data_IF_277068416195
#
_entry.id   IF_277068416195
#
_cell.length_a   1.000
_cell.length_b   1.000
_cell.length_c   1.000
_cell.angle_alpha   90.00
_cell.angle_beta   90.00
_cell.angle_gamma   90.00
#
_symmetry.space_group_name_H-M   'P 1'
#
loop_
_entity.id
_entity.type
_entity.pdbx_description
1 polymer ?
#
# COMPACT_ATOMS: atom_id res chain seq x y z
N UNK A 1 -0.31 10.93 -5.72
CA UNK A 1 -1.17 10.41 -6.61
C UNK A 1 -2.08 9.52 -5.68
N UNK A 2 -0.68 8.39 -5.10
CA UNK A 2 -1.44 7.20 -4.49
C UNK A 2 -2.53 7.47 -3.16
N UNK A 3 -2.62 8.40 -2.31
CA UNK A 3 -2.56 9.05 -1.34
C UNK A 3 -4.48 9.10 -1.94
N UNK A 4 -4.40 10.06 -3.14
CA UNK A 4 -6.27 10.45 -3.68
C UNK A 4 -6.73 8.91 -3.90
N UNK A 5 -6.41 7.90 -4.97
CA UNK A 5 -6.68 6.61 -5.05
C UNK A 5 -7.43 5.97 -4.31
N UNK A 6 -6.29 5.96 -3.04
CA UNK A 6 -6.62 5.16 -1.49
C UNK A 6 -7.91 5.73 -0.63
N UNK A 7 -8.10 7.24 -1.10
CA UNK A 7 -9.16 7.87 -0.12
C UNK A 7 -10.48 7.83 -1.48
N UNK A 8 -10.30 7.69 -2.20
CA UNK A 8 -11.57 7.25 -3.09
C UNK A 8 -12.12 6.21 -2.85
N UNK A 9 -11.24 5.09 -2.76
CA UNK A 9 -11.61 4.10 -2.85
C UNK A 9 -11.86 3.60 -1.24
N UNK A 10 -11.96 4.23 -0.13
CA UNK A 10 -12.45 3.88 0.94
C UNK A 10 -13.57 4.62 0.94
N UNK A 11 -14.08 6.08 0.31
CA UNK A 11 -15.16 6.35 0.66
C UNK A 11 -15.88 5.57 -0.72
N UNK A 12 -15.84 5.06 -1.05
CA UNK A 12 -16.57 4.08 -1.92
C UNK A 12 -17.00 2.60 -1.63
N UNK A 13 -15.85 2.42 -0.41
CA UNK A 13 -16.44 1.63 0.39
C UNK A 13 -17.37 1.40 1.22
N UNK A 14 -17.11 2.84 1.98
CA UNK A 14 -18.52 2.99 3.15
C UNK A 14 -19.40 3.22 2.65
N UNK A 15 -19.75 3.83 1.37
CA UNK A 15 -21.13 3.97 0.64
C UNK A 15 -21.72 2.88 0.30
N UNK A 16 -20.55 1.79 -0.16
CA UNK A 16 -21.08 0.46 -0.52
C UNK A 16 -21.78 -0.44 0.71
N UNK A 17 -20.67 -0.15 2.23
CA UNK A 17 -21.26 -0.81 3.32
C UNK A 17 -22.86 -0.24 3.92
N UNK A 18 -22.66 1.11 3.75
CA UNK A 18 -23.99 2.09 4.17
C UNK A 18 -25.65 1.22 3.06
N UNK A 19 -24.92 1.02 2.50
CA UNK A 19 -25.56 0.78 0.89
C UNK A 19 -26.42 -0.56 1.23
N UNK A 20 -25.49 -1.31 1.48
CA UNK A 20 -25.41 -2.72 1.85
C UNK A 20 -26.36 -3.49 3.24
N UNK A 21 -25.97 -2.32 4.04
CA UNK A 21 -26.80 -2.29 5.83
C UNK A 21 -28.19 -2.17 5.31
N UNK A 22 -28.50 -0.84 4.93
CA UNK A 22 -30.15 -0.13 4.34
C UNK A 22 -30.63 -1.55 3.63
N UNK A 23 -29.43 -2.02 2.71
CA UNK A 23 -31.19 -3.35 1.73
C UNK A 23 -30.92 -4.92 2.74
N UNK A 24 -30.08 -5.00 3.68
CA UNK A 24 -30.22 -6.15 4.37
C UNK A 24 -31.12 -5.89 5.49
N UNK A 25 -31.42 -4.93 5.89
CA UNK A 25 -32.31 -4.14 7.29
C UNK A 25 -33.39 -4.77 6.86
N UNK A 26 -34.27 -4.27 5.02
CA UNK A 26 -35.09 -4.40 4.81
C UNK A 26 -35.45 -5.50 4.02
N UNK A 27 -34.38 -6.43 3.87
CA UNK A 27 -34.93 -7.76 2.86
C UNK A 27 -34.17 -8.64 3.15
N UNK A 28 -33.19 -8.54 4.28
CA UNK A 28 -32.04 -9.63 5.30
C UNK A 28 -30.82 -9.74 4.49
N UNK A 29 -29.97 -10.58 5.25
CA UNK A 29 -28.72 -10.65 4.33
C UNK A 29 -28.62 -11.76 3.41
N UNK A 30 -29.57 -12.60 3.58
CA UNK A 30 -30.27 -13.96 2.50
C UNK A 30 -30.53 -13.44 0.64
N UNK A 31 -31.03 -11.71 0.88
CA UNK A 31 -30.95 -11.46 -0.43
C UNK A 31 -30.06 -11.27 -1.50
N UNK A 32 -30.68 -11.76 -2.73
CA UNK A 32 -29.66 -11.79 -4.07
C UNK A 32 -28.99 -10.38 -4.44
N UNK A 33 -28.91 -9.49 -3.97
CA UNK A 33 -28.67 -8.06 -4.22
C UNK A 33 -27.73 -7.96 -2.87
N UNK A 34 -28.28 -7.85 -1.65
CA UNK A 34 -27.45 -7.95 -0.67
C UNK A 34 -26.17 -8.69 -0.67
N UNK A 35 -25.87 -10.36 -1.24
CA UNK A 35 -25.13 -11.08 -1.60
C UNK A 35 -24.06 -10.44 -2.77
N UNK A 36 -25.15 -9.92 -3.68
CA UNK A 36 -23.81 -9.28 -4.46
C UNK A 36 -23.22 -8.04 -4.20
N UNK A 37 -23.76 -6.87 -3.80
CA UNK A 37 -23.42 -6.17 -2.82
C UNK A 37 -22.33 -6.31 -2.36
N UNK A 38 -22.07 -7.06 -1.25
CA UNK A 38 -20.86 -7.93 -0.29
C UNK A 38 -19.97 -8.10 -1.47
N UNK A 39 -20.49 -8.88 -2.59
CA UNK A 39 -19.65 -9.79 -3.35
C UNK A 39 -18.80 -8.28 -4.01
N UNK A 40 -18.87 -7.44 -4.66
CA UNK A 40 -18.33 -5.72 -5.08
C UNK A 40 -17.59 -5.43 -3.71
N UNK A 41 -18.07 -5.36 -2.40
CA UNK A 41 -17.35 -4.55 -1.39
C UNK A 41 -15.95 -5.83 -1.04
N UNK A 42 -15.95 -6.91 -0.96
CA UNK A 42 -15.16 -7.94 -0.93
C UNK A 42 -13.93 -7.79 -2.16
N UNK A 43 -14.22 -7.46 -3.05
CA UNK A 43 -13.36 -6.98 -4.32
C UNK A 43 -12.84 -5.71 -4.22
N UNK A 44 -12.86 -4.73 -3.64
CA UNK A 44 -12.80 -3.36 -2.99
C UNK A 44 -11.71 -3.48 -1.82
N UNK A 45 -12.39 -4.28 -0.60
CA UNK A 45 -11.17 -4.06 0.18
C UNK A 45 -10.10 -4.97 -0.19
N UNK A 46 -10.07 -5.93 -0.49
CA UNK A 46 -8.55 -6.88 -1.52
C UNK A 46 -7.89 -6.00 -2.39
N UNK A 47 -8.40 -4.96 -3.16
CA UNK A 47 -7.65 -3.83 -3.48
C UNK A 47 -7.15 -2.92 -2.67
N UNK A 48 -8.05 -2.28 -1.71
CA UNK A 48 -7.29 -2.01 -0.62
C UNK A 48 -6.01 -2.40 0.03
N UNK A 49 -6.47 -3.23 0.36
CA UNK A 49 -5.28 -4.29 0.97
C UNK A 49 -3.80 -4.47 0.16
N UNK A 50 -4.41 -4.71 -1.14
CA UNK A 50 -2.99 -5.04 -2.11
C UNK A 50 -2.44 -3.37 -2.60
N UNK A 51 -2.87 -2.57 -2.17
CA UNK A 51 -2.23 -0.97 -2.26
C UNK A 51 -1.70 -1.09 -1.13
N UNK A 52 -2.25 -1.16 -0.03
CA UNK A 52 -1.61 -0.68 1.60
C UNK A 52 -0.65 -1.98 1.19
N UNK A 53 -0.28 -3.15 0.90
CA UNK A 53 0.79 -4.36 0.97
C UNK A 53 2.09 -3.67 -0.13
N UNK A 54 1.70 -3.25 -1.19
CA UNK A 54 2.68 -2.71 -2.02
C UNK A 54 3.04 -1.35 -1.70
N UNK A 55 2.48 -0.33 -1.22
CA UNK A 55 2.81 0.73 -0.82
C UNK A 55 4.19 0.81 0.76
N UNK A 56 3.91 0.03 1.78
CA UNK A 56 4.39 -0.73 2.66
C UNK A 56 6.16 -1.24 1.96
N UNK A 57 5.82 -2.14 0.80
CA UNK A 57 6.96 -2.66 0.31
C UNK A 57 7.58 -2.01 -0.47
N UNK A 58 7.72 -1.13 -1.24
CA UNK A 58 8.14 0.31 -1.63
C UNK A 58 9.06 1.15 -0.65
N UNK A 59 8.30 1.09 -0.11
CA UNK A 59 8.53 2.23 1.49
C UNK A 59 10.15 1.37 2.11
N UNK A 60 9.86 0.29 2.26
CA UNK A 60 10.91 -0.86 2.81
C UNK A 60 11.94 -0.78 2.25
N UNK A 61 11.55 -1.16 0.60
CA UNK A 61 12.92 -0.82 -0.56
C UNK A 61 13.48 0.34 -0.65
N UNK A 62 12.95 1.20 -0.40
CA UNK A 62 13.53 2.76 -0.95
C UNK A 62 14.70 2.51 0.87
N UNK A 63 14.14 2.23 2.02
CA UNK A 63 14.97 2.65 3.33
C UNK A 63 16.14 1.82 2.86
N UNK A 64 15.89 0.21 2.47
CA UNK A 64 17.15 -0.47 2.05
C UNK A 64 18.12 0.19 0.74
N UNK A 65 17.17 0.52 -0.37
CA UNK A 65 18.49 1.09 -1.33
C UNK A 65 19.29 2.33 -0.38
N UNK A 66 18.60 3.26 0.18
CA UNK A 66 19.19 4.46 0.88
C UNK A 66 20.27 4.09 2.32
N UNK A 67 20.27 3.12 3.15
CA UNK A 67 20.87 2.43 3.59
C UNK A 67 22.26 1.99 2.68
N UNK A 68 22.19 1.17 1.88
CA UNK A 68 23.07 0.41 0.75
C UNK A 68 23.60 1.69 0.66
N UNK A 69 23.31 2.63 0.16
CA UNK A 69 24.22 3.78 -0.61
C UNK A 69 25.05 5.01 0.71
N UNK A 70 24.37 4.35 1.69
CA UNK A 70 25.18 5.71 3.11
C UNK A 70 26.61 4.59 3.55
N UNK A 71 26.44 3.54 3.47
CA UNK A 71 27.59 2.04 4.02
C UNK A 71 28.33 2.11 2.86
N UNK A 72 28.18 2.35 1.18
CA UNK A 72 29.19 1.93 0.60
C UNK A 72 30.08 3.22 0.13
N UNK A 73 29.35 4.56 0.40
CA UNK A 73 30.33 5.84 0.39
C UNK A 73 31.04 5.61 1.38
N UNK A 74 31.29 5.33 2.95
CA UNK A 74 32.09 5.07 3.63
C UNK A 74 33.60 4.52 3.14
N UNK A 75 33.69 3.52 2.41
CA UNK A 75 34.75 2.50 2.30
C UNK A 75 35.37 2.83 1.33
N UNK A 76 35.11 3.85 0.68
CA UNK A 76 36.69 4.40 -0.60
C UNK A 76 37.75 5.44 0.24
N UNK A 77 38.14 4.56 1.40
CA UNK A 77 40.08 4.85 1.60
C UNK A 77 40.78 5.30 -0.06
N UNK A 78 40.66 6.38 -0.77
CA UNK A 78 41.88 6.70 -1.22
C UNK A 78 43.04 5.94 -0.93
N UNK A 79 43.39 5.49 -2.02
CA UNK A 79 44.84 4.78 -1.55
C UNK A 79 45.99 5.70 -1.78
N UNK A 80 45.98 6.21 -0.15
CA UNK A 80 47.01 6.88 0.57
C UNK A 80 48.45 6.76 -0.54
N UNK A 81 49.07 7.33 -1.16
CA UNK A 81 49.98 7.53 -2.60
C UNK A 81 51.07 7.71 -1.51
N UNK A 82 52.16 6.60 -1.00
CA UNK A 82 53.23 7.16 -0.27
C UNK A 82 54.23 7.13 -1.23
N UNK A 83 54.15 8.45 -1.84
CA UNK A 83 55.54 8.68 -2.39
C UNK A 83 56.64 8.59 -1.42
N UNK A 84 57.40 8.13 -1.20
CA UNK A 84 58.48 7.93 -0.52
C UNK A 84 59.86 8.94 -1.30
N UNK A 85 60.23 10.27 -0.95
CA UNK A 85 60.92 10.86 -1.91
C UNK A 85 62.09 10.28 -0.80
N UNK A 86 63.77 10.20 -0.96
CA UNK A 86 64.62 10.37 -0.69
C UNK A 86 65.01 11.02 -0.60
#
# INVERSE_FOLDING_TARGET
>A
MVLGTVSALRETIDEFLQSMYELAKKKGISDPRVIKISQQLDGKIMMLQNIMMLQKIIYHSQSLSTAKTLYYDENMIEPVNITHSK
#
